data_IF_942330197862
#
_entry.id   IF_942330197862
#
_cell.length_a   1.000
_cell.length_b   1.000
_cell.length_c   1.000
_cell.angle_alpha   90.00
_cell.angle_beta   90.00
_cell.angle_gamma   90.00
#
_symmetry.space_group_name_H-M   'P 1'
#
loop_
_entity.id
_entity.type
_entity.pdbx_description
1 polymer ?
#
# COMPACT_ATOMS: atom_id res chain seq x y z
N UNK A 1 -1.16 -21.18 -14.48
CA UNK A 1 -1.06 -22.70 -13.56
C UNK A 1 -0.67 -21.61 -12.22
N UNK A 2 -1.37 -22.23 -10.88
CA UNK A 2 -1.67 -21.28 -9.81
C UNK A 2 0.27 -21.54 -9.40
N UNK A 3 0.56 -20.31 -8.82
CA UNK A 3 2.36 -20.07 -8.62
C UNK A 3 1.98 -19.53 -6.96
N UNK A 4 2.65 -20.23 -6.27
CA UNK A 4 3.22 -19.53 -4.62
C UNK A 4 3.35 -18.27 -4.88
N UNK A 5 2.62 -17.58 -4.38
CA UNK A 5 2.97 -15.98 -4.37
C UNK A 5 3.66 -15.49 -3.13
N UNK A 6 4.49 -15.29 -2.48
CA UNK A 6 5.18 -14.79 -0.99
C UNK A 6 4.56 -13.40 -0.76
N UNK A 7 4.04 -12.72 -1.73
CA UNK A 7 3.45 -11.46 -0.48
C UNK A 7 2.26 -11.91 0.02
N UNK A 8 1.33 -12.74 -0.82
CA UNK A 8 0.03 -12.68 0.01
C UNK A 8 0.03 -14.52 0.42
N UNK A 9 1.03 -14.84 0.60
CA UNK A 9 1.44 -16.67 1.05
C UNK A 9 -0.12 -17.47 0.22
N UNK A 10 -0.22 -17.72 -0.79
CA UNK A 10 -1.25 -18.41 -1.12
C UNK A 10 -0.94 -18.84 -2.75
N UNK A 11 -1.66 -19.73 -3.13
CA UNK A 11 -1.25 -19.97 -4.92
C UNK A 11 -2.33 -19.03 -5.69
N UNK A 12 -1.73 -19.03 -6.46
CA UNK A 12 -2.47 -18.01 -7.62
C UNK A 12 -1.62 -17.96 -8.88
N UNK A 13 -2.67 -18.10 -10.17
CA UNK A 13 -2.10 -17.34 -11.24
C UNK A 13 -2.04 -16.28 -11.11
N UNK A 14 -0.76 -15.09 -11.95
CA UNK A 14 -0.42 -13.99 -11.48
C UNK A 14 -1.43 -13.34 -12.38
N UNK A 15 -0.85 -12.12 -11.67
CA UNK A 15 -1.79 -10.83 -11.86
C UNK A 15 -1.54 -10.54 -13.35
N UNK A 16 -2.82 -10.17 -13.74
CA UNK A 16 -2.61 -9.30 -14.96
C UNK A 16 -1.31 -8.04 -14.96
N UNK A 17 -0.44 -7.73 -15.96
CA UNK A 17 0.46 -6.83 -16.37
C UNK A 17 0.15 -5.33 -16.69
N UNK A 18 -1.75 -5.19 -16.79
CA UNK A 18 -2.07 -4.10 -16.87
C UNK A 18 -3.33 -3.75 -15.51
N UNK A 19 -2.96 -4.90 -14.64
CA UNK A 19 -3.82 -4.16 -13.28
C UNK A 19 -3.56 -3.11 -12.55
N UNK A 20 -4.71 -2.55 -12.29
CA UNK A 20 -4.57 -0.70 -11.62
C UNK A 20 -5.66 -1.20 -10.26
N UNK A 21 -5.91 -0.30 -9.22
CA UNK A 21 -6.38 -0.09 -8.44
C UNK A 21 -6.50 1.32 -7.59
N UNK A 22 -8.37 1.99 -7.94
CA UNK A 22 -8.06 3.59 -7.49
C UNK A 22 -8.25 3.48 -5.77
N UNK A 23 -6.94 4.09 -5.65
CA UNK A 23 -7.70 4.21 -3.95
C UNK A 23 -7.07 6.11 -3.77
N UNK A 24 -8.39 6.48 -3.07
CA UNK A 24 -8.04 8.56 -2.91
C UNK A 24 -8.18 9.36 -3.45
N UNK A 25 -8.78 8.90 -4.95
CA UNK A 25 -8.55 9.56 -6.59
C UNK A 25 -7.08 9.67 -6.72
N UNK A 26 -6.49 8.34 -6.41
CA UNK A 26 -5.06 7.84 -7.56
C UNK A 26 -5.43 6.71 -7.81
N UNK A 27 -5.22 6.51 -8.90
CA UNK A 27 -5.16 5.16 -9.67
C UNK A 27 -3.20 4.75 -9.60
N UNK A 28 -3.48 3.08 -9.03
CA UNK A 28 -2.22 2.88 -8.49
C UNK A 28 -1.99 1.49 -9.18
N UNK A 29 -0.29 1.13 -9.73
CA UNK A 29 -0.33 -0.08 -10.30
C UNK A 29 1.30 -0.91 -9.73
N UNK A 30 1.15 -2.55 -10.14
CA UNK A 30 2.15 -2.73 -9.09
C UNK A 30 3.20 -1.99 -9.63
N UNK A 31 4.87 -2.72 -8.49
CA UNK A 31 4.41 -3.43 -7.36
C UNK A 31 3.78 -2.72 -6.21
N UNK A 32 2.55 -3.13 -5.95
CA UNK A 32 1.94 -2.14 -5.08
C UNK A 32 2.17 -2.60 -3.55
N UNK A 33 2.12 -1.40 -2.98
CA UNK A 33 3.14 -1.68 -1.57
C UNK A 33 2.16 -1.38 -0.53
N UNK A 34 2.67 -1.73 0.46
CA UNK A 34 1.92 -1.84 1.94
C UNK A 34 1.83 -0.53 2.73
N UNK A 35 0.80 0.37 2.39
CA UNK A 35 0.79 1.54 3.21
C UNK A 35 1.62 1.93 4.64
N UNK A 36 1.89 0.96 5.52
CA UNK A 36 2.27 1.16 7.21
C UNK A 36 3.94 0.55 6.85
N UNK A 37 4.48 -0.53 6.03
CA UNK A 37 5.86 -0.65 6.30
C UNK A 37 6.41 -0.96 4.93
N UNK A 38 5.76 -0.47 3.73
CA UNK A 38 6.20 -0.73 2.24
C UNK A 38 6.92 -2.03 1.88
N UNK A 39 6.18 -3.32 2.25
CA UNK A 39 6.49 -4.43 1.48
C UNK A 39 5.58 -4.51 0.49
N UNK A 40 6.22 -5.31 -0.56
CA UNK A 40 5.42 -5.11 -1.32
C UNK A 40 4.20 -6.35 -1.44
N UNK A 41 2.85 -5.69 -2.35
CA UNK A 41 1.71 -6.80 -1.97
C UNK A 41 1.59 -7.20 -3.51
N UNK A 42 0.71 -8.43 -3.52
CA UNK A 42 0.06 -8.55 -4.99
C UNK A 42 -0.63 -7.89 -4.92
N UNK A 43 -1.59 -7.71 -6.35
CA UNK A 43 -3.02 -7.16 -6.40
C UNK A 43 -4.42 -8.03 -5.73
N UNK A 44 -4.06 -8.72 -5.46
CA UNK A 44 -5.49 -9.53 -4.59
C UNK A 44 -5.30 -9.18 -3.51
N UNK A 45 -4.19 -8.85 -2.78
CA UNK A 45 -3.91 -8.60 -1.18
C UNK A 45 -3.98 -7.62 -1.03
N UNK A 46 -3.53 -6.30 -2.32
CA UNK A 46 -4.22 -5.02 -1.77
C UNK A 46 -5.41 -4.72 -2.21
N UNK A 47 -6.28 -5.41 -2.85
CA UNK A 47 -7.56 -5.25 -3.49
C UNK A 47 -8.22 -5.42 -1.77
N UNK A 48 -7.75 -6.41 -1.15
CA UNK A 48 -8.52 -6.67 0.25
C UNK A 48 -8.38 -5.53 1.74
N UNK A 49 -6.80 -5.23 1.39
CA UNK A 49 -5.83 -4.73 2.75
C UNK A 49 -4.85 -3.83 1.73
N UNK A 50 -5.10 -2.66 2.39
CA UNK A 50 -3.36 -1.98 1.92
C UNK A 50 -2.30 -1.98 2.62
N UNK A 51 -2.31 -2.52 3.32
CA UNK A 51 -1.63 -3.26 4.84
C UNK A 51 -1.12 -4.72 4.12
N UNK A 52 -0.07 -4.81 4.77
CA UNK A 52 0.63 -6.68 4.69
C UNK A 52 -0.21 -7.67 6.05
N UNK A 53 -0.67 -8.78 5.74
CA UNK A 53 -1.53 -9.42 6.96
C UNK A 53 -0.59 -8.88 8.06
N UNK A 54 0.76 -9.01 8.17
CA UNK A 54 1.51 -8.37 9.55
C UNK A 54 0.73 -7.87 9.95
N UNK A 55 0.85 -6.09 9.21
CA UNK A 55 0.37 -4.91 9.59
C UNK A 55 -1.24 -4.76 10.02
N UNK A 56 -1.62 -5.52 9.19
CA UNK A 56 -3.39 -5.86 9.51
C UNK A 56 -3.64 -6.62 10.58
N UNK A 57 -2.80 -7.62 11.22
CA UNK A 57 -2.93 -7.94 12.29
C UNK A 57 -2.60 -7.20 13.66
N UNK A 58 -1.72 -6.12 13.56
CA UNK A 58 -1.18 -5.10 14.68
C UNK A 58 0.37 -4.85 14.59
N UNK A 59 0.90 -5.90 14.06
CA UNK A 59 2.20 -5.89 13.75
C UNK A 59 3.24 -4.35 13.72
N UNK A 60 2.87 -3.72 13.17
CA UNK A 60 3.41 -2.49 12.91
C UNK A 60 2.10 -1.74 13.23
N UNK A 61 1.08 -1.77 13.31
CA UNK A 61 0.00 -0.70 14.45
C UNK A 61 -0.19 -1.57 15.74
N UNK A 62 0.33 -0.37 16.05
CA UNK A 62 0.56 -0.83 17.96
C UNK A 62 -0.85 -0.84 18.69
N UNK A 63 -1.75 -0.79 18.39
CA UNK A 63 -3.16 -0.88 19.15
C UNK A 63 -3.28 -2.22 20.20
N UNK A 64 -2.37 -3.29 19.57
CA UNK A 64 -2.23 -4.50 20.49
C UNK A 64 -1.47 -4.57 21.51
N UNK A 65 0.02 -3.51 21.65
CA UNK A 65 0.89 -3.75 22.36
C UNK A 65 1.25 -2.27 22.26
N UNK A 66 1.63 -1.15 23.66
CA UNK A 66 2.06 -0.09 23.70
C UNK A 66 3.04 -0.29 22.77
N UNK A 67 2.86 1.38 21.93
CA UNK A 67 3.55 1.46 20.46
C UNK A 67 5.38 1.47 20.90
N UNK A 68 6.19 0.78 20.20
CA UNK A 68 7.15 0.53 20.49
C UNK A 68 8.04 0.94 19.30
N UNK A 69 8.88 2.04 19.34
CA UNK A 69 8.64 2.75 17.89
C UNK A 69 10.26 1.77 16.72
N UNK A 70 10.57 1.16 17.85
CA UNK A 70 11.49 -0.51 17.99
C UNK A 70 11.15 -1.48 16.93
N UNK A 71 9.81 -1.37 17.10
CA UNK A 71 9.25 -2.46 16.25
C UNK A 71 8.51 -1.79 14.93
N UNK A 72 8.16 -1.11 14.90
CA UNK A 72 8.23 -0.27 13.38
C UNK A 72 9.08 -0.70 12.95
N UNK A 73 8.86 -1.65 11.61
CA UNK A 73 9.60 -2.03 10.29
C UNK A 73 9.67 -0.32 9.93
N UNK A 74 11.25 -0.30 9.48
CA UNK A 74 11.70 0.92 8.71
C UNK A 74 10.86 2.19 8.67
N UNK A 75 10.37 3.43 9.24
CA UNK A 75 9.15 3.85 8.59
C UNK A 75 8.96 4.62 7.58
N UNK A 76 8.27 4.21 6.27
CA UNK A 76 8.96 4.36 5.43
C UNK A 76 8.50 5.71 4.80
N UNK A 77 9.27 6.42 3.75
CA UNK A 77 10.36 7.50 3.85
C UNK A 77 8.66 8.46 3.39
N UNK A 78 6.98 8.14 3.23
CA UNK A 78 6.06 8.47 2.81
C UNK A 78 5.30 8.41 3.93
N UNK A 79 5.69 8.07 4.94
CA UNK A 79 4.63 8.42 6.33
C UNK A 79 4.96 9.35 6.90
N UNK A 80 4.28 9.90 6.67
CA UNK A 80 3.62 11.61 7.12
C UNK A 80 4.29 11.62 8.41
N UNK A 81 4.92 12.84 8.61
CA UNK A 81 4.64 13.52 10.09
C UNK A 81 3.36 13.88 10.69
N UNK A 82 2.73 14.17 11.72
CA UNK A 82 2.13 14.29 12.59
C UNK A 82 2.11 15.89 12.33
N UNK A 83 0.74 15.99 11.27
CA UNK A 83 -0.15 17.62 10.94
C UNK A 83 0.39 17.47 9.39
N UNK A 84 1.34 16.46 8.74
CA UNK A 84 1.36 16.27 7.24
C UNK A 84 0.03 15.81 6.50
N UNK A 85 -0.28 17.17 5.70
CA UNK A 85 -1.53 16.84 5.19
C UNK A 85 -1.68 15.21 4.18
N UNK A 86 -2.89 14.77 4.31
CA UNK A 86 -3.39 13.36 3.84
C UNK A 86 -2.97 13.08 2.22
N UNK A 87 -3.49 14.38 1.46
CA UNK A 87 -2.90 14.98 0.09
C UNK A 87 -1.58 14.35 0.08
N UNK A 88 -0.30 14.98 0.47
CA UNK A 88 1.05 14.66 0.32
C UNK A 88 1.46 13.45 1.17
N UNK A 89 1.13 12.90 1.87
CA UNK A 89 0.83 11.83 2.60
C UNK A 89 0.79 10.50 1.11
N UNK A 90 -0.17 10.85 0.71
CA UNK A 90 -0.52 10.08 -0.31
C UNK A 90 -0.08 9.94 -2.00
N UNK A 91 0.52 11.58 -1.96
CA UNK A 91 1.32 11.94 -3.03
C UNK A 91 3.13 11.02 -3.20
N UNK A 92 3.32 11.11 -1.82
CA UNK A 92 4.93 10.76 -1.59
C UNK A 92 4.37 9.01 -1.62
N UNK A 93 3.60 8.57 -1.23
CA UNK A 93 3.36 7.12 -1.56
C UNK A 93 2.92 6.49 -2.77
N UNK A 94 2.42 7.18 -3.48
CA UNK A 94 2.24 7.42 -4.99
C UNK A 94 3.63 7.20 -5.80
N UNK A 95 4.17 8.24 -5.84
CA UNK A 95 5.53 8.38 -5.85
C UNK A 95 6.33 7.39 -5.64
N UNK A 96 6.60 6.53 -5.30
CA UNK A 96 7.05 5.05 -4.53
C UNK A 96 6.65 3.84 -4.63
N UNK A 97 5.50 4.02 -5.50
CA UNK A 97 4.42 2.46 -5.29
C UNK A 97 4.98 2.45 -6.94
N UNK A 98 5.72 3.05 -7.67
CA UNK A 98 6.50 2.09 -8.91
C UNK A 98 5.28 1.95 -10.06
N UNK A 99 6.30 2.81 -11.13
CA UNK A 99 5.72 2.61 -12.97
C UNK A 99 3.99 3.03 -12.55
N UNK A 100 3.70 4.04 -12.40
CA UNK A 100 2.29 4.75 -12.94
C UNK A 100 1.35 4.98 -12.00
N UNK A 101 1.80 5.78 -10.86
CA UNK A 101 0.72 5.76 -10.18
C UNK A 101 0.46 7.20 -10.58
N UNK A 102 -1.04 7.42 -10.78
CA UNK A 102 -1.82 8.65 -11.59
C UNK A 102 -2.46 9.32 -10.75
N UNK A 103 -2.61 10.36 -10.19
CA UNK A 103 -4.02 11.01 -10.05
C UNK A 103 -4.94 10.94 -11.20
N UNK A 104 -6.02 10.79 -10.81
CA UNK A 104 -7.47 10.87 -11.63
C UNK A 104 -7.60 11.87 -11.38
N UNK A 105 -8.28 12.85 -12.90
CA UNK A 105 -8.28 14.70 -12.67
C UNK A 105 -9.43 14.12 -11.83
N UNK A 106 -9.75 15.48 -11.04
CA UNK A 106 -10.44 15.77 -10.41
C UNK A 106 -11.98 16.36 -11.40
N UNK A 107 -13.11 15.54 -11.30
CA UNK A 107 -14.15 15.68 -12.53
C UNK A 107 -14.24 17.46 -12.05
N UNK A 108 -14.46 17.97 -13.50
CA UNK A 108 -14.67 19.65 -13.18
C UNK A 108 -15.80 19.56 -12.49
N UNK A 109 -15.63 20.36 -11.28
CA UNK A 109 -16.79 20.53 -10.69
C UNK A 109 -17.81 21.38 -11.42
N UNK A 110 -19.14 20.84 -11.81
CA UNK A 110 -19.91 21.01 -13.19
C UNK A 110 -20.89 22.62 -11.99
#
# INVERSE_FOLDING_TARGET
MAEFCVSCYGDHDPDPPDVSMEFRGWELRPPFKCMCCGVDLCARQFAFGRACALCDTGGCQTWHQAFKPERAHARPSWEGRPGTPAEETMAAFAAQSGIGAKKLDEEPVL
#
